data_IF_657220232205
#
_entry.id   IF_657220232205
#
_cell.length_a   1.000
_cell.length_b   1.000
_cell.length_c   1.000
_cell.angle_alpha   90.00
_cell.angle_beta   90.00
_cell.angle_gamma   90.00
#
_symmetry.space_group_name_H-M   'P 1'
#
loop_
_entity.id
_entity.type
_entity.pdbx_description
1 polymer ?
#
# COMPACT_ATOMS: atom_id res chain seq x y z
N UNK A 1 0.98 -11.37 15.48
CA UNK A 1 2.34 -12.37 15.05
C UNK A 1 3.34 -12.59 16.10
N UNK A 2 2.97 -11.38 17.21
CA UNK A 2 4.14 -11.22 18.49
C UNK A 2 3.53 -12.92 18.98
N UNK A 3 2.85 -12.95 19.59
CA UNK A 3 2.45 -14.45 20.14
C UNK A 3 2.82 -15.79 19.56
N UNK A 4 3.08 -15.36 17.95
CA UNK A 4 3.72 -16.60 17.16
C UNK A 4 4.94 -16.65 17.25
N UNK A 5 5.61 -15.36 17.11
CA UNK A 5 7.08 -15.06 18.22
C UNK A 5 7.49 -15.98 19.01
N UNK A 6 6.92 -15.39 20.19
CA UNK A 6 6.94 -16.04 21.26
C UNK A 6 7.13 -17.26 21.34
N UNK A 7 5.75 -18.08 20.41
CA UNK A 7 5.72 -19.54 20.36
C UNK A 7 6.65 -20.36 20.34
N UNK A 8 6.98 -19.67 18.98
CA UNK A 8 8.08 -20.27 18.34
C UNK A 8 9.64 -19.86 18.89
N UNK A 9 10.02 -19.24 19.82
CA UNK A 9 11.15 -18.94 20.77
C UNK A 9 10.85 -19.86 21.67
N UNK A 10 9.90 -19.99 22.25
CA UNK A 10 9.40 -21.21 23.34
C UNK A 10 10.49 -22.01 22.97
N UNK A 11 9.94 -23.28 22.06
CA UNK A 11 9.86 -24.34 21.12
C UNK A 11 11.41 -24.35 20.78
N UNK A 12 11.53 -23.50 20.09
CA UNK A 12 13.31 -23.58 19.58
C UNK A 12 14.17 -23.31 21.26
N UNK A 13 13.78 -22.78 22.29
CA UNK A 13 14.70 -22.87 23.14
C UNK A 13 14.15 -24.42 23.99
N UNK A 14 13.52 -24.45 24.00
CA UNK A 14 12.91 -25.88 24.61
C UNK A 14 14.15 -27.53 23.78
N UNK A 15 13.78 -27.23 22.83
CA UNK A 15 14.03 -28.72 21.45
C UNK A 15 15.59 -28.55 20.92
N UNK A 16 15.80 -27.39 20.88
CA UNK A 16 17.58 -27.09 20.77
C UNK A 16 17.97 -28.09 19.38
N UNK A 17 17.00 -28.39 18.34
CA UNK A 17 17.10 -28.91 17.53
C UNK A 17 17.88 -28.49 16.17
N UNK A 18 18.70 -27.55 16.56
CA UNK A 18 19.47 -26.78 15.33
C UNK A 18 21.17 -26.76 15.70
N UNK A 19 21.57 -26.52 14.77
CA UNK A 19 23.01 -26.01 14.47
C UNK A 19 23.42 -24.73 14.49
N UNK A 20 23.67 -23.32 15.07
CA UNK A 20 23.81 -22.29 14.23
C UNK A 20 22.89 -21.09 15.80
N UNK A 21 23.01 -19.78 15.39
CA UNK A 21 22.16 -18.67 15.76
C UNK A 21 20.87 -18.35 15.25
N UNK A 22 19.81 -18.50 16.01
CA UNK A 22 18.72 -17.79 15.78
C UNK A 22 18.22 -16.23 16.26
N UNK A 23 18.48 -15.23 15.80
CA UNK A 23 17.92 -14.24 16.15
C UNK A 23 16.62 -13.85 15.60
N UNK A 24 15.59 -13.46 17.04
CA UNK A 24 14.52 -13.11 17.17
C UNK A 24 13.93 -11.66 16.89
N UNK A 25 13.63 -11.56 15.91
CA UNK A 25 13.40 -9.76 15.79
C UNK A 25 11.91 -9.27 15.69
N UNK A 26 11.84 -8.32 16.91
CA UNK A 26 10.43 -8.19 16.89
C UNK A 26 10.49 -6.64 16.16
N UNK A 27 9.66 -6.59 15.05
CA UNK A 27 9.70 -5.31 14.30
C UNK A 27 8.41 -4.55 15.02
N UNK A 28 9.00 -3.27 15.53
CA UNK A 28 7.88 -1.81 15.71
C UNK A 28 7.34 -1.87 14.33
N UNK A 29 5.95 -0.73 13.96
CA UNK A 29 5.61 0.06 13.42
C UNK A 29 5.36 -0.65 12.25
N UNK A 30 4.56 -2.50 12.18
CA UNK A 30 4.57 -3.06 10.90
C UNK A 30 3.09 -2.66 10.38
N UNK A 31 2.32 -2.25 10.82
CA UNK A 31 1.14 -1.42 9.79
C UNK A 31 1.23 0.06 9.55
N UNK A 32 2.34 0.76 10.23
CA UNK A 32 2.46 2.10 9.67
C UNK A 32 4.18 1.42 8.95
N UNK A 33 4.18 3.08 7.89
CA UNK A 33 4.92 3.09 7.32
C UNK A 33 6.44 3.07 7.77
N UNK A 34 7.68 1.82 7.82
CA UNK A 34 8.84 2.30 7.77
C UNK A 34 9.74 1.47 8.91
N UNK A 35 8.85 1.08 9.93
CA UNK A 35 9.43 0.22 11.47
C UNK A 35 10.68 -0.75 10.80
N UNK A 36 10.71 -1.71 9.56
CA UNK A 36 11.75 -2.79 9.08
C UNK A 36 12.78 -1.94 8.53
N UNK A 37 12.75 -0.50 7.88
CA UNK A 37 13.43 -0.28 6.91
C UNK A 37 14.19 0.14 7.88
N UNK A 38 13.46 1.58 8.76
CA UNK A 38 14.49 1.82 10.51
C UNK A 38 15.70 0.86 10.32
N UNK A 39 15.06 0.05 11.47
CA UNK A 39 15.95 -1.12 11.69
C UNK A 39 16.88 -1.46 10.89
N UNK A 40 16.77 -2.07 9.94
CA UNK A 40 17.98 -2.05 8.90
C UNK A 40 18.89 -1.39 8.35
N UNK A 41 18.24 0.11 8.51
CA UNK A 41 18.88 1.17 8.17
C UNK A 41 20.16 1.64 9.24
N UNK A 42 19.79 1.20 10.20
CA UNK A 42 20.51 0.80 12.13
C UNK A 42 21.20 0.60 12.19
N UNK A 43 21.01 -0.79 11.12
CA UNK A 43 21.97 -2.31 10.98
C UNK A 43 21.90 -3.00 11.53
N UNK A 44 20.48 -3.33 11.21
CA UNK A 44 20.34 -4.52 11.88
C UNK A 44 21.03 -5.89 11.60
N UNK A 45 21.28 -6.06 10.10
CA UNK A 45 21.96 -7.12 9.36
C UNK A 45 23.49 -7.30 9.60
N UNK A 46 24.17 -5.83 10.27
CA UNK A 46 25.59 -6.05 10.52
C UNK A 46 25.61 -6.15 11.73
N UNK A 47 24.80 -5.86 12.71
CA UNK A 47 25.02 -6.20 14.56
C UNK A 47 24.69 -7.88 14.17
N UNK A 48 23.36 -8.24 13.43
CA UNK A 48 23.18 -9.55 13.74
C UNK A 48 23.08 -10.37 12.37
N UNK A 49 24.23 -10.82 12.06
CA UNK A 49 24.37 -11.21 10.68
C UNK A 49 23.63 -12.62 10.13
N UNK A 50 22.90 -12.96 9.49
CA UNK A 50 22.25 -14.00 9.19
C UNK A 50 22.43 -14.63 7.57
N UNK A 51 22.17 -15.90 7.76
CA UNK A 51 22.14 -16.63 6.38
C UNK A 51 21.04 -16.71 5.67
N UNK A 52 19.67 -16.35 6.46
CA UNK A 52 18.42 -16.63 6.29
C UNK A 52 17.59 -15.44 7.12
N UNK A 53 16.56 -15.27 6.34
CA UNK A 53 15.58 -14.73 7.41
C UNK A 53 13.41 -15.04 7.37
N UNK A 54 12.85 -15.07 8.11
CA UNK A 54 11.63 -15.86 7.99
C UNK A 54 10.52 -15.18 9.07
N UNK A 55 9.31 -14.93 8.43
CA UNK A 55 8.14 -14.35 8.89
C UNK A 55 7.14 -15.41 8.25
N UNK A 56 6.39 -14.78 9.40
CA UNK A 56 4.87 -15.66 9.37
C UNK A 56 3.99 -14.50 9.60
N UNK A 57 2.98 -14.99 8.66
CA UNK A 57 1.82 -13.82 8.63
C UNK A 57 0.64 -14.43 9.09
N UNK A 58 -0.72 -14.57 9.36
CA UNK A 58 -2.48 -14.67 9.77
C UNK A 58 -2.64 -14.53 8.63
N UNK A 59 -3.19 -15.71 8.15
CA UNK A 59 -4.46 -15.87 7.06
C UNK A 59 -5.43 -15.90 7.58
N UNK A 60 -6.79 -15.39 7.64
CA UNK A 60 -7.93 -15.73 7.64
C UNK A 60 -8.55 -16.76 6.78
N UNK A 61 -8.24 -16.73 5.57
CA UNK A 61 -8.70 -17.59 4.52
C UNK A 61 -7.43 -19.53 4.22
N UNK A 62 -7.01 -19.31 5.59
CA UNK A 62 -6.39 -21.03 5.43
C UNK A 62 -6.78 -21.48 6.62
N UNK A 63 -7.21 -22.70 6.58
CA UNK A 63 -7.75 -23.22 7.81
C UNK A 63 -6.93 -23.01 8.85
N UNK A 64 -7.03 -23.86 10.22
CA UNK A 64 -6.32 -23.66 11.12
C UNK A 64 -5.00 -24.66 11.08
N UNK A 65 -4.28 -24.99 11.36
CA UNK A 65 -2.80 -25.78 11.41
C UNK A 65 -2.69 -25.89 9.72
N UNK A 66 -3.05 -25.50 8.97
CA UNK A 66 -2.77 -24.94 7.14
C UNK A 66 -1.18 -23.99 7.01
N UNK A 67 -0.46 -23.89 6.26
CA UNK A 67 0.68 -23.01 6.14
C UNK A 67 0.74 -22.90 4.70
N UNK A 68 0.45 -21.94 4.10
CA UNK A 68 0.49 -21.12 2.78
C UNK A 68 1.76 -21.04 2.11
N UNK A 69 2.69 -21.90 1.45
CA UNK A 69 4.07 -21.00 0.64
C UNK A 69 3.59 -21.04 -0.53
N UNK A 70 4.51 -20.18 -1.45
CA UNK A 70 4.82 -20.08 -2.93
C UNK A 70 6.02 -19.87 -2.60
N UNK A 71 6.81 -20.26 -4.03
CA UNK A 71 8.10 -19.25 -4.90
C UNK A 71 8.07 -18.33 -5.03
N UNK A 72 9.08 -17.38 -5.00
CA UNK A 72 9.36 -15.56 -5.12
C UNK A 72 8.22 -15.23 -4.11
N UNK A 73 7.74 -14.09 -4.73
CA UNK A 73 7.04 -12.78 -3.75
C UNK A 73 5.73 -13.37 -2.97
N UNK A 74 5.28 -13.18 -1.76
CA UNK A 74 4.48 -14.18 -1.03
C UNK A 74 3.27 -12.67 -0.64
N UNK A 75 3.95 -11.92 -0.24
CA UNK A 75 3.52 -10.59 -0.25
C UNK A 75 3.14 -9.21 -0.79
N UNK A 76 2.42 -8.84 -1.61
CA UNK A 76 2.41 -7.61 -2.38
C UNK A 76 3.15 -6.44 -1.89
N UNK A 77 4.04 -5.22 -2.42
CA UNK A 77 4.04 -4.22 -2.02
C UNK A 77 2.87 -3.27 -1.55
N UNK A 78 2.62 -2.53 -0.94
CA UNK A 78 1.76 -1.43 -0.35
C UNK A 78 2.32 -0.15 -0.72
N UNK A 79 1.51 1.06 -1.42
CA UNK A 79 1.74 2.07 -1.11
C UNK A 79 0.28 2.88 -0.99
N UNK A 80 0.85 4.05 -0.87
CA UNK A 80 -0.41 5.09 -0.74
C UNK A 80 0.01 6.56 -1.36
N UNK A 81 -1.15 7.14 -2.14
CA UNK A 81 -0.61 8.24 -2.40
C UNK A 81 -2.07 8.99 -2.20
N UNK A 82 -2.08 10.12 -1.90
CA UNK A 82 -2.56 11.41 -1.93
C UNK A 82 -2.50 12.33 -3.32
N UNK A 83 -4.00 12.48 -4.03
CA UNK A 83 -4.35 13.62 -5.07
C UNK A 83 -5.34 14.18 -4.08
N UNK A 84 -4.63 16.05 -4.48
CA UNK A 84 -5.76 16.83 -3.97
C UNK A 84 -5.67 17.51 -5.00
N UNK A 85 -6.69 17.60 -5.58
CA UNK A 85 -7.32 18.67 -7.06
C UNK A 85 -7.61 20.14 -6.60
N UNK A 86 -7.17 21.09 -6.66
CA UNK A 86 -7.63 22.20 -6.71
C UNK A 86 -8.33 22.92 -7.52
N UNK A 87 -9.64 23.75 -7.46
CA UNK A 87 -10.65 24.06 -7.84
C UNK A 87 -10.69 25.45 -7.60
N UNK A 88 -11.36 25.93 -8.30
CA UNK A 88 -12.08 27.74 -7.70
C UNK A 88 -13.57 27.45 -7.73
N UNK A 89 -13.53 27.11 -5.99
CA UNK A 89 -14.93 27.27 -5.73
C UNK A 89 -16.14 28.21 -5.66
N UNK A 90 -17.76 28.25 -5.69
CA UNK A 90 -18.37 29.01 -5.91
C UNK A 90 -19.84 28.54 -5.68
N UNK A 91 -20.60 29.42 -5.87
CA UNK A 91 -21.98 29.12 -5.54
C UNK A 91 -22.39 28.46 -7.26
N UNK A 92 -23.72 27.23 -6.36
CA UNK A 92 -23.79 25.83 -7.19
C UNK A 92 -24.71 26.37 -8.35
N UNK A 93 -25.21 27.82 -8.57
CA UNK A 93 -25.93 28.22 -9.77
C UNK A 93 -25.33 28.62 -10.60
N UNK A 94 -23.93 28.55 -10.26
CA UNK A 94 -23.43 30.09 -11.28
C UNK A 94 -22.12 28.66 -11.95
N UNK A 95 -21.55 28.03 -12.18
CA UNK A 95 -20.76 26.70 -12.30
C UNK A 95 -19.44 27.56 -13.36
N UNK A 96 -20.40 28.00 -14.38
CA UNK A 96 -19.52 28.79 -14.87
C UNK A 96 -18.01 29.56 -14.39
N UNK A 97 -18.38 30.00 -13.57
CA UNK A 97 -17.53 31.02 -13.00
C UNK A 97 -16.56 30.04 -11.64
N UNK A 98 -16.33 29.04 -11.86
CA UNK A 98 -15.47 27.92 -11.22
C UNK A 98 -14.82 27.52 -11.86
N UNK A 99 -13.99 26.50 -11.28
CA UNK A 99 -13.76 25.40 -11.59
C UNK A 99 -13.49 24.01 -10.47
N UNK A 100 -14.76 23.09 -10.93
CA UNK A 100 -15.17 22.36 -9.77
C UNK A 100 -14.47 20.97 -10.08
N UNK A 101 -13.78 21.00 -8.30
CA UNK A 101 -12.80 20.37 -8.35
C UNK A 101 -13.18 18.13 -8.08
N UNK A 102 -14.68 18.43 -7.56
CA UNK A 102 -15.34 17.42 -7.87
C UNK A 102 -15.33 16.61 -8.90
N UNK A 103 -15.77 17.30 -9.92
CA UNK A 103 -15.88 16.89 -11.45
C UNK A 103 -14.47 16.55 -12.25
N UNK A 104 -13.19 17.26 -12.14
CA UNK A 104 -12.01 16.62 -11.96
C UNK A 104 -11.89 15.60 -11.46
N UNK A 105 -12.00 15.73 -10.41
CA UNK A 105 -11.69 14.65 -9.37
C UNK A 105 -12.44 13.06 -9.53
N UNK A 106 -13.79 13.11 -10.11
CA UNK A 106 -14.01 12.64 -10.43
C UNK A 106 -13.54 11.28 -11.40
N UNK A 107 -13.70 12.69 -12.70
CA UNK A 107 -12.61 12.02 -14.23
C UNK A 107 -11.29 11.25 -13.71
N UNK A 108 -10.88 12.01 -12.60
CA UNK A 108 -9.70 11.18 -12.05
C UNK A 108 -9.89 10.10 -11.58
N UNK A 109 -10.73 9.46 -11.00
CA UNK A 109 -11.63 8.13 -10.15
C UNK A 109 -11.32 7.18 -11.69
N UNK A 110 -12.28 7.28 -12.71
CA UNK A 110 -12.62 6.29 -13.73
C UNK A 110 -11.27 6.27 -14.84
N UNK A 111 -10.13 7.65 -14.82
CA UNK A 111 -9.35 7.00 -15.99
C UNK A 111 -8.01 6.28 -14.96
N UNK A 112 -7.80 6.70 -13.45
CA UNK A 112 -7.52 5.45 -12.43
C UNK A 112 -7.36 4.01 -13.41
N UNK A 113 -8.22 3.80 -12.96
CA UNK A 113 -9.48 2.32 -13.47
C UNK A 113 -8.79 1.88 -14.91
N UNK A 114 -8.53 2.80 -15.66
CA UNK A 114 -7.66 2.22 -16.99
C UNK A 114 -6.16 1.40 -16.58
N UNK A 115 -5.29 2.41 -15.97
CA UNK A 115 -4.41 1.64 -15.80
C UNK A 115 -4.33 0.44 -15.37
N UNK A 116 -4.73 -0.37 -14.34
CA UNK A 116 -4.78 -1.80 -14.26
C UNK A 116 -5.60 -2.87 -15.60
N UNK A 117 -6.43 -2.49 -15.94
CA UNK A 117 -7.21 -2.72 -17.31
C UNK A 117 -6.31 -2.33 -18.28
N UNK A 118 -5.92 -1.85 -18.87
CA UNK A 118 -5.28 -1.35 -19.99
C UNK A 118 -3.88 -1.04 -20.23
N UNK A 119 -3.08 -1.39 -19.02
CA UNK A 119 -1.72 -0.77 -19.55
C UNK A 119 -0.78 -1.92 -18.42
N UNK A 120 -1.43 -2.62 -17.56
CA UNK A 120 -0.93 -4.16 -17.14
C UNK A 120 -0.94 -5.12 -17.71
N UNK A 121 0.08 -5.95 -18.22
CA UNK A 121 -0.13 -7.46 -18.67
C UNK A 121 -1.48 -8.33 -17.75
N UNK A 122 -1.55 -9.02 -18.56
CA UNK A 122 -2.62 -10.35 -17.86
C UNK A 122 -2.33 -10.93 -16.78
N UNK A 123 -0.81 -11.27 -16.50
CA UNK A 123 -0.38 -12.25 -15.62
C UNK A 123 -0.13 -11.68 -14.61
N UNK A 124 0.49 -10.09 -14.31
CA UNK A 124 1.14 -9.29 -13.65
C UNK A 124 0.06 -8.69 -12.27
N UNK A 125 -0.24 -9.55 -11.52
CA UNK A 125 -0.54 -8.62 -10.45
C UNK A 125 0.05 -6.97 -9.65
N UNK A 126 -1.60 -6.14 -10.24
CA UNK A 126 -1.77 -4.94 -9.50
C UNK A 126 -2.88 -4.34 -9.17
N UNK A 127 -2.92 -3.34 -8.16
CA UNK A 127 -4.38 -2.95 -7.81
C UNK A 127 -3.92 -1.51 -7.66
N UNK A 128 -4.82 -0.61 -7.85
CA UNK A 128 -5.54 0.61 -7.59
C UNK A 128 -6.19 0.69 -7.13
N UNK A 129 -6.41 1.14 -5.82
CA UNK A 129 -8.06 1.43 -4.96
C UNK A 129 -8.05 2.96 -4.80
N UNK A 130 -8.95 3.67 -5.25
CA UNK A 130 -9.15 5.01 -4.81
C UNK A 130 -10.49 4.41 -3.25
N UNK A 131 -9.31 5.01 -2.16
CA UNK A 131 -10.32 4.31 -1.07
C UNK A 131 -11.14 5.36 -0.34
N UNK A 132 -10.67 6.60 -0.70
CA UNK A 132 -11.33 7.73 -0.14
C UNK A 132 -11.39 8.75 -1.23
N UNK A 133 -12.78 9.74 -1.61
CA UNK A 133 -12.81 10.34 -2.81
C UNK A 133 -13.89 11.54 -1.39
N UNK A 134 -13.01 12.97 -0.87
CA UNK A 134 -14.19 13.62 0.23
C UNK A 134 -13.88 15.10 -0.43
N UNK A 135 -15.12 15.74 -0.47
CA UNK A 135 -14.62 17.29 -1.18
C UNK A 135 -16.04 17.69 -0.65
N UNK A 136 -16.38 19.34 -0.87
CA UNK A 136 -17.46 19.87 -0.49
C UNK A 136 -18.39 19.05 1.02
N UNK A 137 -19.08 20.28 1.20
CA UNK A 137 -20.30 19.82 2.55
C UNK A 137 -21.98 20.12 2.38
N UNK A 138 -21.99 21.00 1.31
CA UNK A 138 -23.77 21.28 1.19
C UNK A 138 -23.83 21.41 -0.56
N UNK A 139 -25.15 21.38 -0.48
CA UNK A 139 -25.17 21.34 -2.25
C UNK A 139 -25.49 22.62 -3.12
N UNK A 140 -25.36 23.60 -2.86
CA UNK A 140 -25.19 24.91 -3.39
C UNK A 140 -24.26 25.81 -3.52
N UNK A 141 -22.86 24.98 -2.67
CA UNK A 141 -21.72 25.33 -2.80
C UNK A 141 -20.63 24.35 -3.34
N UNK A 142 -19.95 25.03 -4.67
CA UNK A 142 -18.95 24.06 -4.99
C UNK A 142 -17.67 24.09 -4.30
N UNK A 143 -16.77 23.35 -4.18
CA UNK A 143 -16.08 23.51 -3.08
C UNK A 143 -14.72 23.96 -3.77
N UNK A 144 -13.34 24.30 -2.75
CA UNK A 144 -12.48 24.68 -3.40
C UNK A 144 -11.15 23.86 -3.92
N UNK A 145 -11.42 22.43 -2.94
CA UNK A 145 -10.70 21.40 -3.11
C UNK A 145 -11.49 19.80 -3.19
N UNK A 146 -10.96 18.94 -4.07
CA UNK A 146 -11.11 17.61 -3.49
C UNK A 146 -10.05 16.89 -3.15
N UNK A 147 -9.93 15.80 -2.20
CA UNK A 147 -9.19 15.18 -1.66
C UNK A 147 -9.22 13.45 -2.20
N UNK A 148 -8.79 12.76 -2.51
CA UNK A 148 -8.49 11.47 -2.91
C UNK A 148 -6.99 10.53 -2.55
N UNK A 149 -7.70 9.27 -1.83
CA UNK A 149 -6.19 8.67 -1.33
C UNK A 149 -6.93 7.12 -1.67
N UNK A 150 -5.66 6.58 -2.55
CA UNK A 150 -5.50 5.67 -3.35
C UNK A 150 -4.79 4.55 -2.29
N UNK A 151 -4.73 3.37 -2.30
CA UNK A 151 -4.24 2.77 -1.64
C UNK A 151 -3.63 1.51 -3.17
N UNK A 152 -1.89 0.95 -3.06
CA UNK A 152 -1.35 0.52 -4.37
C UNK A 152 -1.42 -0.33 -3.76
N UNK A 153 -1.42 -1.39 -4.69
CA UNK A 153 -0.56 -3.15 -4.34
C UNK A 153 0.48 -3.44 -6.23
N UNK A 154 1.46 -3.56 -5.66
CA UNK A 154 2.18 -4.81 -6.68
C UNK A 154 3.02 -6.02 -6.09
N UNK A 155 3.52 -6.75 -7.21
CA UNK A 155 4.59 -7.41 -6.62
C UNK A 155 6.23 -7.04 -6.98
N UNK A 156 5.61 -6.57 -8.57
CA UNK A 156 7.17 -6.30 -9.04
C UNK A 156 7.85 -4.52 -8.74
N UNK A 157 8.68 -4.66 -9.09
CA UNK A 157 9.63 -3.29 -8.40
C UNK A 157 9.31 -2.27 -9.84
N UNK A 158 9.08 -2.42 -11.01
CA UNK A 158 9.44 -1.91 -12.24
C UNK A 158 7.36 -1.20 -12.52
N UNK A 159 6.80 -2.71 -12.35
CA UNK A 159 5.41 -1.90 -11.91
C UNK A 159 5.01 -1.65 -11.13
N UNK A 160 5.37 -1.41 -9.54
CA UNK A 160 5.62 -0.27 -8.89
C UNK A 160 5.65 0.82 -9.08
N UNK A 161 6.72 1.09 -9.94
CA UNK A 161 7.57 2.34 -10.48
C UNK A 161 6.35 3.34 -12.18
N UNK A 162 6.04 1.97 -12.58
CA UNK A 162 5.15 2.47 -13.53
C UNK A 162 3.49 2.75 -12.86
N UNK A 163 2.76 1.74 -11.79
CA UNK A 163 1.87 2.58 -11.53
C UNK A 163 2.03 4.20 -10.82
N UNK A 164 3.12 4.48 -10.03
CA UNK A 164 3.67 5.45 -9.63
C UNK A 164 3.20 7.00 -11.02
N UNK A 165 4.31 6.07 -11.85
CA UNK A 165 4.37 7.24 -12.78
C UNK A 165 3.23 7.43 -13.65
N UNK A 166 2.43 6.52 -13.79
CA UNK A 166 0.96 6.10 -14.31
C UNK A 166 0.08 7.56 -13.80
N UNK A 167 -0.04 7.25 -12.19
CA UNK A 167 -1.09 7.74 -11.13
C UNK A 167 -0.65 8.82 -11.68
N UNK A 168 0.24 9.33 -11.61
CA UNK A 168 1.01 11.39 -11.67
C UNK A 168 -0.02 11.89 -12.73
N UNK A 169 0.58 10.97 -13.96
CA UNK A 169 0.39 12.15 -15.42
C UNK A 169 -0.78 11.73 -15.39
N UNK A 170 -1.66 10.71 -14.85
CA UNK A 170 -3.37 10.62 -14.80
C UNK A 170 -3.98 11.99 -14.18
N UNK A 171 -3.56 12.29 -12.68
CA UNK A 171 -3.70 13.39 -11.66
C UNK A 171 -3.44 14.76 -12.43
N UNK A 172 -2.18 14.61 -13.13
CA UNK A 172 -1.71 15.67 -13.79
C UNK A 172 -2.61 16.88 -14.91
N UNK A 173 -2.87 15.46 -15.65
CA UNK A 173 -3.76 15.76 -17.10
C UNK A 173 -5.12 15.45 -17.12
N UNK A 174 -5.52 14.89 -15.92
CA UNK A 174 -7.31 15.08 -16.03
C UNK A 174 -7.69 16.60 -15.42
N UNK A 175 -6.94 17.09 -14.59
CA UNK A 175 -7.46 17.93 -13.75
C UNK A 175 -7.49 19.39 -14.17
#
# INVERSE_FOLDING_TARGET
>A
HMAMLLGAAKTIAQRRCFRGIVNLIFQPSEEKIGGAKIMVEQGLFRQFPCDAVFALHNSPNLPLGRIGLRPGPMMAAVDEAVIRVQGRGGHGASPEKTADPIVAGAAIVMALQTIVSRNIKAFEPAVVTVGSFNAGSVSNVIPHEAKLVLGIRSFDPNTRKFLRDRITHIADHQA
#
